data_IF_361570901939
#
_entry.id   IF_361570901939
#
_cell.length_a   1.000
_cell.length_b   1.000
_cell.length_c   1.000
_cell.angle_alpha   90.00
_cell.angle_beta   90.00
_cell.angle_gamma   90.00
#
_symmetry.space_group_name_H-M   'P 1'
#
loop_
_entity.id
_entity.type
_entity.pdbx_description
1 polymer ?
#
# COMPACT_ATOMS: atom_id res chain seq x y z
N UNK A 1 14.00 -14.27 4.40
CA UNK A 1 12.92 -13.08 3.61
C UNK A 1 12.77 -12.24 4.74
N UNK A 2 13.15 -11.05 4.35
CA UNK A 2 13.00 -9.73 4.85
C UNK A 2 11.41 -9.15 4.06
N UNK A 3 11.23 -8.19 4.82
CA UNK A 3 9.83 -7.66 4.26
C UNK A 3 9.48 -6.30 4.95
N UNK A 4 9.05 -5.42 4.21
CA UNK A 4 9.14 -3.79 4.08
C UNK A 4 8.95 -3.19 5.62
N UNK A 5 8.00 -4.10 6.45
CA UNK A 5 7.29 -4.04 7.50
C UNK A 5 8.05 -4.63 8.75
N UNK A 6 9.90 -4.42 8.76
CA UNK A 6 10.48 -4.83 9.93
C UNK A 6 10.43 -4.43 11.04
N UNK A 7 9.98 -2.96 10.95
CA UNK A 7 10.44 -2.23 12.21
C UNK A 7 8.67 -2.75 12.79
N UNK A 8 7.93 -2.93 12.15
CA UNK A 8 6.40 -3.04 12.47
C UNK A 8 6.33 -4.68 13.14
N UNK A 9 7.30 -5.56 12.72
CA UNK A 9 7.11 -7.03 13.25
C UNK A 9 8.22 -6.89 14.43
N UNK A 10 8.79 -5.83 14.43
CA UNK A 10 9.64 -5.81 15.88
C UNK A 10 9.12 -5.15 16.81
N UNK A 11 8.42 -4.04 16.87
CA UNK A 11 7.29 -3.70 17.18
C UNK A 11 6.12 -4.91 18.14
N UNK A 12 5.25 -5.84 17.20
CA UNK A 12 4.73 -6.47 17.73
C UNK A 12 4.88 -7.59 18.52
N UNK A 13 5.94 -8.31 17.60
CA UNK A 13 6.87 -8.92 18.77
C UNK A 13 7.40 -8.60 20.71
N UNK A 14 7.94 -7.19 20.32
CA UNK A 14 7.93 -6.68 21.59
C UNK A 14 6.71 -6.21 22.48
N UNK A 15 5.64 -6.35 22.02
CA UNK A 15 4.56 -6.35 22.27
C UNK A 15 3.57 -7.74 23.01
N UNK A 16 4.58 -8.78 22.63
CA UNK A 16 3.86 -9.92 22.81
C UNK A 16 2.11 -10.37 21.55
N UNK A 17 2.18 -9.55 20.58
CA UNK A 17 1.18 -9.67 19.83
C UNK A 17 1.27 -11.14 18.67
N UNK A 18 0.10 -11.67 18.44
CA UNK A 18 0.04 -12.22 17.55
C UNK A 18 0.28 -11.64 15.94
N UNK A 19 1.51 -11.74 15.85
CA UNK A 19 2.17 -11.20 14.28
C UNK A 19 1.58 -11.67 13.16
N UNK A 20 1.34 -12.78 13.07
CA UNK A 20 0.98 -13.16 11.98
C UNK A 20 -0.31 -13.17 11.79
N UNK A 21 -1.41 -12.90 12.94
CA UNK A 21 -2.74 -13.06 12.45
C UNK A 21 -3.20 -11.82 12.58
N UNK A 22 -2.28 -10.57 13.34
CA UNK A 22 -2.19 -9.40 13.22
C UNK A 22 -1.70 -8.83 11.45
N UNK A 23 -0.93 -9.70 10.95
CA UNK A 23 -0.70 -9.81 9.26
C UNK A 23 -1.27 -9.78 8.65
N UNK A 24 -2.07 -11.41 8.73
CA UNK A 24 -3.07 -11.48 7.94
C UNK A 24 -4.46 -10.76 7.77
N UNK A 25 -5.06 -10.00 9.10
CA UNK A 25 -6.04 -8.85 9.33
C UNK A 25 -5.63 -7.81 8.64
N UNK A 26 -4.36 -7.66 8.34
CA UNK A 26 -4.51 -6.26 7.15
C UNK A 26 -3.61 -6.54 6.15
N UNK A 27 -4.23 -7.64 5.35
CA UNK A 27 -3.69 -8.49 3.73
C UNK A 27 -2.13 -8.76 4.04
N UNK A 28 -1.52 -9.25 5.22
CA UNK A 28 -0.12 -8.84 4.51
C UNK A 28 0.33 -10.26 4.47
N UNK A 29 1.41 -10.54 3.93
CA UNK A 29 2.36 -12.01 3.73
C UNK A 29 2.85 -12.35 5.20
N UNK A 30 2.44 -13.52 5.77
CA UNK A 30 2.79 -14.54 6.94
C UNK A 30 4.12 -14.23 7.36
N UNK A 31 5.12 -13.99 8.24
CA UNK A 31 6.38 -14.19 8.62
C UNK A 31 6.58 -15.51 8.97
N UNK A 32 7.40 -16.50 8.77
CA UNK A 32 7.64 -17.82 8.75
C UNK A 32 8.18 -18.08 10.32
N UNK A 33 7.95 -19.31 10.82
CA UNK A 33 7.84 -19.81 12.05
C UNK A 33 9.72 -19.17 12.69
N UNK A 34 10.90 -19.64 11.70
CA UNK A 34 12.04 -19.14 11.81
C UNK A 34 12.44 -17.74 11.62
N UNK A 35 12.26 -17.13 11.10
CA UNK A 35 11.62 -15.53 10.80
C UNK A 35 11.37 -14.68 11.84
N UNK A 36 10.52 -15.15 12.54
CA UNK A 36 10.16 -15.06 14.06
C UNK A 36 11.07 -15.07 14.99
N UNK A 37 11.58 -16.21 15.24
CA UNK A 37 12.36 -17.03 15.97
C UNK A 37 14.17 -16.07 15.72
N UNK A 38 14.31 -16.00 14.74
CA UNK A 38 15.79 -15.30 14.67
C UNK A 38 15.46 -13.51 15.17
N UNK A 39 14.16 -13.11 14.97
CA UNK A 39 13.98 -11.47 15.26
C UNK A 39 13.90 -11.72 17.18
N UNK A 40 13.08 -12.66 17.69
CA UNK A 40 13.02 -12.83 18.84
C UNK A 40 14.28 -13.28 19.81
N UNK A 41 14.74 -13.68 18.67
CA UNK A 41 16.13 -13.90 19.74
C UNK A 41 17.57 -13.03 19.30
N UNK A 42 17.33 -11.61 18.82
CA UNK A 42 17.77 -10.77 18.07
C UNK A 42 17.16 -9.56 19.28
N UNK A 43 15.82 -9.86 19.70
CA UNK A 43 15.32 -9.07 20.66
C UNK A 43 15.96 -9.25 22.00
N UNK A 44 16.61 -10.45 22.15
CA UNK A 44 16.65 -11.26 23.35
C UNK A 44 17.85 -11.02 24.17
N UNK A 45 18.93 -10.09 23.00
CA UNK A 45 20.28 -9.81 23.02
C UNK A 45 20.23 -8.15 22.98
N UNK A 46 19.47 -7.09 22.87
CA UNK A 46 19.46 -5.97 22.73
C UNK A 46 18.41 -5.27 23.83
N UNK A 47 17.47 -6.30 24.16
CA UNK A 47 16.01 -6.16 25.11
C UNK A 47 16.46 -5.30 26.35
N UNK A 48 15.95 -4.26 27.29
CA UNK A 48 15.80 -3.96 28.38
C UNK A 48 15.24 -5.38 29.28
N UNK A 49 16.17 -5.39 30.21
CA UNK A 49 15.07 -6.82 31.21
C UNK A 49 13.95 -6.55 31.53
N UNK A 50 13.56 -5.33 31.35
CA UNK A 50 11.82 -4.79 31.79
C UNK A 50 11.16 -5.73 30.45
N UNK A 51 12.01 -5.81 28.88
CA UNK A 51 10.95 -6.44 28.11
C UNK A 51 11.06 -7.92 28.05
N UNK A 52 12.40 -8.09 28.35
CA UNK A 52 12.92 -9.73 28.37
C UNK A 52 11.84 -10.44 29.69
N UNK A 53 11.96 -9.75 30.62
CA UNK A 53 10.61 -9.80 31.71
C UNK A 53 9.34 -10.39 31.25
N UNK A 54 8.77 -9.50 30.60
CA UNK A 54 7.31 -9.30 30.07
C UNK A 54 7.34 -10.17 29.04
N UNK A 55 8.24 -10.78 28.33
CA UNK A 55 7.71 -11.48 27.29
C UNK A 55 8.37 -12.89 27.29
N UNK A 56 9.11 -13.33 28.84
CA UNK A 56 9.13 -14.28 29.72
C UNK A 56 7.50 -14.66 30.64
N UNK A 57 6.57 -13.64 30.94
CA UNK A 57 5.38 -13.86 31.41
C UNK A 57 4.49 -14.87 30.59
N UNK A 58 3.22 -15.32 31.25
CA UNK A 58 2.43 -16.13 30.97
C UNK A 58 2.14 -15.66 29.90
N UNK A 59 1.23 -16.28 28.71
CA UNK A 59 0.43 -15.35 27.65
C UNK A 59 -0.44 -15.02 28.03
N UNK A 60 -1.37 -15.15 29.50
CA UNK A 60 -2.23 -14.77 30.21
C UNK A 60 -2.18 -13.16 30.49
N UNK A 61 -0.90 -13.14 30.88
CA UNK A 61 -0.43 -11.88 31.65
C UNK A 61 0.42 -10.92 30.25
N UNK A 62 -0.20 -10.09 30.00
CA UNK A 62 -0.72 -8.62 29.37
C UNK A 62 -0.10 -7.38 30.12
N UNK A 63 -0.12 -7.53 30.86
CA UNK A 63 0.38 -6.18 31.68
C UNK A 63 1.95 -5.71 31.71
N UNK A 64 2.49 -4.94 30.97
CA UNK A 64 4.23 -4.19 31.37
C UNK A 64 3.91 -3.69 32.67
N UNK A 65 4.47 -3.93 33.67
CA UNK A 65 4.65 -3.85 34.56
C UNK A 65 5.99 -3.41 35.35
N UNK A 66 7.24 -3.33 34.40
CA UNK A 66 8.05 -2.33 34.42
C UNK A 66 8.60 -1.90 33.44
N UNK A 67 9.06 -0.65 33.21
CA UNK A 67 9.00 0.25 32.17
C UNK A 67 10.63 0.82 31.67
N UNK A 68 11.10 0.82 32.66
CA UNK A 68 12.94 1.25 32.81
C UNK A 68 13.35 0.77 30.99
N UNK A 69 13.70 1.49 30.61
CA UNK A 69 15.06 1.81 29.90
C UNK A 69 14.24 1.17 28.70
N UNK A 70 12.97 0.95 28.51
CA UNK A 70 12.13 0.84 27.06
C UNK A 70 12.02 2.07 25.52
N UNK A 71 11.87 2.52 26.61
CA UNK A 71 11.72 4.18 25.69
C UNK A 71 12.60 4.28 24.70
N UNK A 72 14.28 4.13 25.41
CA UNK A 72 15.34 4.01 25.25
C UNK A 72 16.14 3.23 24.43
N UNK A 73 15.81 2.12 24.17
CA UNK A 73 15.81 0.80 23.58
C UNK A 73 14.97 0.75 22.24
N UNK A 74 13.41 1.31 22.58
CA UNK A 74 12.91 1.24 21.45
C UNK A 74 13.23 2.74 20.09
N UNK A 75 13.89 3.41 21.05
CA UNK A 75 14.53 4.69 20.02
C UNK A 75 15.63 3.88 19.37
N UNK A 76 16.87 3.25 19.56
CA UNK A 76 17.44 2.54 19.06
C UNK A 76 17.31 1.82 18.14
N UNK A 77 15.64 1.38 18.65
CA UNK A 77 15.07 0.72 17.60
C UNK A 77 14.46 1.36 16.71
N UNK A 78 14.27 2.43 16.37
CA UNK A 78 13.42 3.48 15.62
C UNK A 78 12.74 3.17 15.24
N UNK A 79 11.26 2.54 16.46
CA UNK A 79 9.83 2.08 16.87
C UNK A 79 9.46 3.02 18.42
N UNK A 80 9.95 4.44 18.88
CA UNK A 80 9.85 4.59 19.99
C UNK A 80 8.56 5.38 19.71
N UNK A 81 8.10 6.08 18.85
CA UNK A 81 6.57 6.51 18.59
C UNK A 81 5.70 5.69 19.20
N UNK A 82 5.60 4.36 18.08
CA UNK A 82 4.97 3.36 18.42
C UNK A 82 4.22 2.85 20.03
N UNK A 83 6.05 2.74 20.96
CA UNK A 83 5.64 2.59 22.10
C UNK A 83 5.11 3.44 22.93
N UNK A 84 5.52 5.09 22.76
CA UNK A 84 4.76 6.18 23.27
C UNK A 84 3.10 6.66 22.96
N UNK A 85 2.60 5.58 22.16
CA UNK A 85 1.76 5.69 21.61
C UNK A 85 0.61 4.49 22.42
N UNK A 86 1.13 3.78 23.48
CA UNK A 86 0.78 3.02 23.80
C UNK A 86 0.04 3.09 25.57
N UNK A 87 -0.78 2.60 26.25
CA UNK A 87 -1.65 3.02 27.51
C UNK A 87 -0.42 2.90 28.35
N UNK A 88 0.32 2.22 28.51
CA UNK A 88 1.55 2.25 29.36
C UNK A 88 2.50 3.38 29.18
N UNK A 89 2.81 4.16 28.41
CA UNK A 89 3.41 5.49 28.34
C UNK A 89 2.44 6.65 28.21
N UNK A 90 1.03 6.85 28.14
CA UNK A 90 0.58 8.25 28.50
C UNK A 90 -0.13 8.15 27.02
N UNK A 91 -0.27 7.67 26.20
CA UNK A 91 -0.99 7.64 24.50
C UNK A 91 -0.62 8.67 24.47
N UNK A 92 1.03 9.15 24.17
CA UNK A 92 1.17 9.92 22.97
C UNK A 92 0.35 10.23 21.56
N UNK A 93 -0.86 10.85 21.30
CA UNK A 93 -1.28 11.17 20.02
C UNK A 93 -0.59 12.06 18.99
N UNK A 94 0.35 11.24 17.81
CA UNK A 94 0.66 12.07 17.17
C UNK A 94 0.38 11.99 15.88
N UNK A 95 -0.58 13.52 15.27
CA UNK A 95 -1.41 12.91 14.32
C UNK A 95 -0.64 12.28 13.03
N UNK A 96 0.33 13.16 12.47
CA UNK A 96 1.33 12.48 11.53
C UNK A 96 1.67 11.15 11.40
N UNK A 97 1.85 10.21 13.01
CA UNK A 97 1.46 8.94 12.70
C UNK A 97 0.45 8.09 12.90
N UNK A 98 -0.49 8.71 13.52
CA UNK A 98 -1.94 8.09 12.86
C UNK A 98 -2.38 8.23 11.68
N UNK A 99 -2.09 8.93 10.36
CA UNK A 99 -2.53 9.27 9.36
C UNK A 99 -1.76 7.87 8.71
N UNK A 100 -0.06 7.98 8.80
CA UNK A 100 0.49 7.15 8.47
C UNK A 100 0.14 5.60 8.62
N UNK A 101 -0.41 5.62 10.13
CA UNK A 101 -0.72 3.78 10.21
C UNK A 101 -2.31 3.58 9.42
N UNK A 102 -2.98 4.25 9.53
CA UNK A 102 -4.58 4.30 8.75
C UNK A 102 -4.06 4.18 7.19
N UNK A 103 -2.76 5.03 6.71
CA UNK A 103 -2.61 4.34 5.54
C UNK A 103 -2.10 2.43 5.71
N UNK A 104 -1.14 2.50 5.89
CA UNK A 104 -0.28 1.32 6.01
C UNK A 104 -1.35 0.37 6.31
N UNK A 105 -2.32 0.36 6.96
CA UNK A 105 -3.63 -0.97 7.59
C UNK A 105 -4.70 -0.86 6.51
N UNK A 106 -4.62 -0.15 5.83
CA UNK A 106 -5.62 -0.14 4.43
C UNK A 106 -4.67 -0.66 3.42
N UNK A 107 -4.89 -2.05 2.73
CA UNK A 107 -4.79 -2.94 2.16
C UNK A 107 -4.48 -1.75 0.69
N UNK A 108 -5.48 -0.99 0.32
CA UNK A 108 -5.12 -0.40 -1.49
C UNK A 108 -4.79 0.90 -0.77
N UNK A 109 -4.64 1.74 -0.10
CA UNK A 109 -3.93 2.71 0.25
C UNK A 109 -2.23 2.64 0.63
N UNK A 110 -2.27 1.92 1.33
CA UNK A 110 -0.73 0.96 1.59
C UNK A 110 -0.09 0.58 -0.32
N UNK A 111 -1.02 0.02 -0.66
CA UNK A 111 -0.47 -0.32 -2.23
C UNK A 111 -0.20 0.45 -3.03
N UNK A 112 -1.09 1.86 -3.24
CA UNK A 112 -0.73 2.89 -4.00
C UNK A 112 0.45 3.55 -3.27
N UNK A 113 0.54 4.44 -2.13
CA UNK A 113 1.06 4.99 -1.80
C UNK A 113 3.08 4.00 -1.55
N UNK A 114 2.84 2.75 -1.06
CA UNK A 114 4.26 1.82 -1.33
C UNK A 114 4.47 1.45 -2.92
N UNK A 115 3.90 1.52 -3.80
CA UNK A 115 4.33 1.84 -5.56
C UNK A 115 4.99 2.46 -5.56
N UNK A 116 4.56 3.70 -5.37
CA UNK A 116 4.91 5.09 -5.79
C UNK A 116 6.34 5.32 -5.17
N UNK A 117 6.33 4.71 -4.19
CA UNK A 117 7.65 5.11 -3.06
C UNK A 117 8.69 4.32 -3.98
N UNK A 118 8.32 2.50 -4.32
CA UNK A 118 9.05 2.09 -5.18
C UNK A 118 9.66 2.57 -6.59
N UNK A 119 9.16 3.27 -6.98
CA UNK A 119 8.99 4.14 -8.36
C UNK A 119 9.99 5.24 -7.79
N UNK A 120 10.34 5.19 -6.94
CA UNK A 120 10.96 6.83 -6.84
C UNK A 120 10.78 7.96 -6.49
N UNK A 121 9.00 8.01 -6.82
CA UNK A 121 8.27 9.32 -6.76
C UNK A 121 8.24 10.13 -5.84
N UNK A 122 8.05 11.42 -6.63
CA UNK A 122 9.10 12.74 -5.58
C UNK A 122 7.91 13.22 -4.94
N UNK A 123 7.95 13.56 -3.27
CA UNK A 123 6.89 13.87 -1.89
C UNK A 123 6.03 14.44 -2.92
N UNK A 124 5.80 15.67 -3.36
CA UNK A 124 4.50 16.63 -4.12
C UNK A 124 3.84 15.47 -4.93
N UNK A 125 4.41 14.76 -5.84
CA UNK A 125 3.83 13.80 -6.08
C UNK A 125 2.79 12.43 -5.33
N UNK A 126 3.27 11.99 -4.44
CA UNK A 126 2.76 11.05 -3.35
C UNK A 126 1.86 11.32 -2.56
N UNK A 127 1.99 13.03 -2.24
CA UNK A 127 0.80 13.81 -2.08
C UNK A 127 -0.01 14.16 -2.76
N UNK A 128 0.01 14.53 -4.15
CA UNK A 128 -1.04 14.92 -5.17
C UNK A 128 -1.72 13.08 -5.52
N UNK A 129 -0.89 12.22 -5.09
CA UNK A 129 -1.97 10.98 -5.85
C UNK A 129 -3.06 10.58 -4.39
N UNK A 130 -2.39 10.42 -3.33
CA UNK A 130 -2.98 10.43 -2.35
C UNK A 130 -4.21 11.22 -1.75
N UNK A 131 -3.99 12.40 -2.14
CA UNK A 131 -5.07 13.39 -2.20
C UNK A 131 -6.63 12.89 -3.13
N UNK A 132 -5.91 12.40 -4.30
CA UNK A 132 -6.73 12.25 -5.30
C UNK A 132 -7.25 10.72 -5.54
N UNK A 133 -6.70 10.01 -4.81
CA UNK A 133 -7.63 8.55 -4.71
C UNK A 133 -8.15 8.27 -2.96
N UNK A 134 -7.69 8.95 -2.28
CA UNK A 134 -8.27 8.83 -0.96
C UNK A 134 -8.39 10.21 -0.30
N UNK A 135 -8.84 10.97 -0.86
CA UNK A 135 -9.03 13.01 -0.09
C UNK A 135 -8.38 12.96 0.92
N UNK A 136 -7.46 12.32 1.19
CA UNK A 136 -6.36 12.16 2.46
C UNK A 136 -5.85 13.18 2.04
N UNK A 137 -5.27 14.24 3.10
CA UNK A 137 -4.96 15.32 3.61
C UNK A 137 -2.96 14.87 3.85
N UNK A 138 -1.96 14.17 3.05
CA UNK A 138 -0.53 13.74 3.25
C UNK A 138 0.38 15.02 3.29
N UNK A 139 1.09 14.77 4.12
CA UNK A 139 2.00 15.75 4.61
C UNK A 139 3.71 14.92 4.49
N UNK A 140 4.20 15.69 4.27
CA UNK A 140 5.63 15.23 4.12
C UNK A 140 6.22 14.19 5.63
N UNK A 141 5.82 14.42 6.70
CA UNK A 141 5.67 13.65 7.97
C UNK A 141 5.11 12.55 7.88
N UNK A 142 4.11 12.58 7.68
CA UNK A 142 3.35 11.57 7.14
C UNK A 142 4.03 10.10 6.69
N UNK A 143 4.57 10.81 5.19
CA UNK A 143 5.24 10.34 3.89
C UNK A 143 7.03 9.45 5.11
N UNK A 144 7.47 10.30 5.75
CA UNK A 144 8.50 9.75 6.33
C UNK A 144 7.78 9.03 7.57
N UNK A 145 6.87 8.85 8.53
CA UNK A 145 6.29 8.10 9.41
C UNK A 145 6.34 6.60 8.39
N UNK A 146 5.55 6.96 7.26
CA UNK A 146 5.39 5.20 6.82
C UNK A 146 6.53 4.99 6.17
N UNK A 147 7.38 5.46 5.52
CA UNK A 147 8.28 5.18 4.97
C UNK A 147 8.99 4.64 5.93
N UNK A 148 9.55 4.98 7.71
CA UNK A 148 10.12 4.77 8.27
C UNK A 148 9.78 3.07 9.09
N UNK A 149 8.72 3.46 9.86
CA UNK A 149 8.03 2.32 10.37
C UNK A 149 7.34 1.40 9.46
N UNK A 150 6.65 1.09 8.54
CA UNK A 150 5.20 0.63 8.05
C UNK A 150 5.93 0.27 6.48
N UNK A 151 6.91 0.98 6.08
CA UNK A 151 7.17 0.51 4.35
C UNK A 151 8.92 0.77 4.52
N UNK A 152 9.53 0.54 4.77
CA UNK A 152 11.07 0.65 4.28
C UNK A 152 11.39 -0.01 3.13
N UNK A 153 11.23 1.16 1.97
CA UNK A 153 11.61 0.42 0.79
C UNK A 153 13.27 -0.40 0.33
N UNK A 154 14.27 0.40 1.40
CA UNK A 154 15.33 0.34 1.53
C UNK A 154 15.83 -0.86 2.15
N UNK A 155 14.96 -1.50 2.91
CA UNK A 155 15.57 -2.45 4.20
C UNK A 155 15.46 -4.02 2.89
N UNK A 156 14.57 -3.94 1.88
CA UNK A 156 14.94 -4.92 0.87
C UNK A 156 15.64 -4.77 -0.64
N UNK A 157 16.39 -5.28 -0.87
CA UNK A 157 17.50 -5.31 -1.94
C UNK A 157 16.21 -6.18 -3.12
N UNK A 158 17.02 -6.01 -4.68
CA UNK A 158 16.09 -6.11 -5.68
C UNK A 158 15.38 -8.21 -5.32
N UNK A 159 16.34 -8.73 -4.95
CA UNK A 159 16.30 -10.16 -4.51
C UNK A 159 14.83 -10.31 -3.74
N UNK A 160 14.80 -9.31 -3.12
CA UNK A 160 14.25 -9.68 -1.90
C UNK A 160 12.61 -9.19 -2.44
N UNK A 161 12.85 -7.78 -3.17
CA UNK A 161 10.85 -7.54 -3.73
C UNK A 161 10.49 -8.71 -4.68
N UNK A 162 11.57 -9.34 -5.58
CA UNK A 162 11.26 -10.53 -6.28
C UNK A 162 10.54 -11.90 -5.78
N UNK A 163 11.29 -11.91 -4.42
CA UNK A 163 10.83 -13.03 -3.52
C UNK A 163 9.40 -12.34 -2.87
N UNK A 164 9.20 -11.27 -2.89
CA UNK A 164 7.92 -10.78 -1.59
C UNK A 164 6.97 -10.46 -2.51
N UNK A 165 7.31 -9.60 -3.69
CA UNK A 165 5.96 -9.63 -4.42
C UNK A 165 4.92 -11.07 -4.99
N UNK A 166 5.10 -12.06 -4.74
CA UNK A 166 4.36 -12.80 -5.34
C UNK A 166 4.09 -13.36 -3.93
N UNK A 167 3.80 -13.33 -2.99
CA UNK A 167 3.22 -13.48 -1.61
C UNK A 167 1.93 -12.69 -1.40
N UNK A 168 2.15 -11.59 -2.29
CA UNK A 168 0.81 -10.41 -2.07
C UNK A 168 -0.29 -11.15 -3.55
N UNK A 169 -1.59 -10.68 -2.60
CA UNK A 169 -2.61 -10.78 -3.57
C UNK A 169 -2.56 -10.08 -4.90
N UNK A 170 -3.30 -10.89 -5.95
CA UNK A 170 -3.24 -10.59 -7.59
C UNK A 170 -3.14 -8.77 -7.99
N UNK A 171 -4.07 -8.19 -6.74
CA UNK A 171 -4.46 -6.70 -7.06
C UNK A 171 -3.02 -5.85 -6.74
N UNK A 172 -2.78 -6.29 -5.40
CA UNK A 172 -1.55 -5.51 -5.05
C UNK A 172 -0.16 -5.72 -5.76
N UNK A 173 -0.04 -7.38 -6.33
CA UNK A 173 1.23 -8.06 -6.85
C UNK A 173 1.22 -7.04 -7.97
N UNK A 174 0.22 -7.08 -8.99
CA UNK A 174 0.41 -5.78 -10.28
C UNK A 174 0.75 -4.84 -9.82
N UNK A 175 0.28 -4.34 -8.96
CA UNK A 175 0.95 -2.53 -9.07
C UNK A 175 1.78 -2.53 -8.01
N UNK A 176 2.66 -2.57 -7.28
CA UNK A 176 3.92 -3.32 -6.41
C UNK A 176 4.63 -3.63 -7.35
N UNK A 177 4.80 -4.60 -8.16
CA UNK A 177 5.07 -5.18 -9.29
C UNK A 177 6.07 -4.68 -10.23
N UNK A 178 4.88 -2.92 -10.60
CA UNK A 178 5.21 -1.71 -11.53
C UNK A 178 5.65 -0.90 -11.00
N UNK A 179 5.77 -1.19 -9.42
CA UNK A 179 6.61 0.18 -9.09
C UNK A 179 7.80 -0.25 -8.88
N UNK A 180 8.18 -1.62 -8.14
CA UNK A 180 9.64 -2.38 -7.60
C UNK A 180 10.17 -2.64 -9.27
N UNK A 181 9.96 -2.16 -10.40
CA UNK A 181 10.48 -2.37 -12.13
C UNK A 181 10.94 -1.19 -12.10
N UNK A 182 10.76 0.04 -11.86
CA UNK A 182 11.22 1.55 -12.09
C UNK A 182 10.27 1.90 -13.26
N UNK A 183 9.21 1.31 -12.95
CA UNK A 183 8.09 1.92 -13.69
C UNK A 183 7.94 3.79 -13.62
N UNK A 184 7.87 4.30 -14.53
CA UNK A 184 7.46 5.60 -14.27
C UNK A 184 6.13 6.09 -13.43
N UNK A 185 6.59 7.31 -12.38
CA UNK A 185 5.08 7.50 -11.74
C UNK A 185 3.86 7.61 -12.63
N UNK A 186 4.09 8.39 -13.50
CA UNK A 186 3.00 7.91 -14.68
C UNK A 186 2.61 6.71 -15.18
N UNK A 187 3.17 6.23 -15.21
CA UNK A 187 2.14 4.67 -15.44
C UNK A 187 1.99 3.99 -14.19
N UNK A 188 2.27 4.36 -12.98
CA UNK A 188 1.59 4.10 -11.98
C UNK A 188 0.38 4.68 -11.84
N UNK A 189 0.03 6.31 -11.71
CA UNK A 189 -0.87 6.88 -12.18
C UNK A 189 -2.12 6.24 -12.87
N UNK A 190 -1.69 5.55 -13.92
CA UNK A 190 -2.58 4.97 -15.19
C UNK A 190 -3.01 3.75 -14.32
N UNK A 191 -2.04 3.24 -13.78
CA UNK A 191 -2.29 1.64 -13.50
C UNK A 191 -3.70 1.78 -12.43
N UNK A 192 -2.89 2.56 -11.45
CA UNK A 192 -4.25 3.36 -10.03
C UNK A 192 -5.04 4.16 -10.58
N UNK A 193 -5.24 4.17 -11.92
CA UNK A 193 -6.48 5.20 -12.06
C UNK A 193 -6.48 6.56 -11.65
N UNK A 194 -5.51 7.21 -11.35
CA UNK A 194 -5.30 8.70 -11.06
C UNK A 194 -5.34 9.49 -12.03
N UNK A 195 -6.00 10.70 -11.92
CA UNK A 195 -5.33 11.36 -13.02
C UNK A 195 -4.35 11.92 -13.20
N UNK A 196 -3.31 11.51 -14.10
CA UNK A 196 -2.20 11.92 -15.20
C UNK A 196 -2.48 13.58 -15.14
N UNK A 197 -1.13 14.28 -15.18
CA UNK A 197 -0.60 15.66 -15.16
C UNK A 197 -0.59 15.89 -16.81
N UNK A 198 -1.68 14.80 -17.89
CA UNK A 198 -1.16 15.16 -19.24
C UNK A 198 -0.88 16.21 -19.58
N UNK A 199 0.22 17.12 -20.10
CA UNK A 199 0.48 17.94 -21.11
C UNK A 199 -0.32 16.80 -22.13
N UNK A 200 -1.33 17.84 -23.49
CA UNK A 200 -1.95 16.38 -24.06
C UNK A 200 -0.85 16.96 -25.33
N UNK A 201 0.32 17.65 -25.53
CA UNK A 201 1.12 17.20 -26.22
C UNK A 201 2.25 16.16 -25.92
N UNK A 202 2.83 16.14 -24.58
CA UNK A 202 3.43 15.13 -24.04
C UNK A 202 2.98 13.47 -24.76
N UNK A 203 1.92 13.32 -23.81
CA UNK A 203 0.63 12.07 -24.28
C UNK A 203 0.72 12.40 -26.11
N UNK A 204 0.95 13.12 -26.95
CA UNK A 204 0.27 12.69 -28.03
C UNK A 204 1.98 12.19 -28.84
N UNK A 205 3.20 12.66 -28.15
CA UNK A 205 4.06 12.97 -28.61
C UNK A 205 4.70 11.33 -28.79
N UNK A 206 4.20 11.03 -27.44
CA UNK A 206 4.63 9.77 -26.61
C UNK A 206 3.90 8.37 -27.77
N UNK A 207 2.56 8.61 -27.98
CA UNK A 207 1.31 7.91 -28.36
C UNK A 207 2.54 7.92 -30.12
N UNK A 208 2.59 8.89 -30.76
CA UNK A 208 3.42 9.21 -31.95
C UNK A 208 4.44 8.51 -31.63
N UNK A 209 5.68 8.29 -31.05
CA UNK A 209 6.77 7.88 -30.97
C UNK A 209 6.36 6.57 -30.91
N UNK A 210 6.01 6.09 -30.22
CA UNK A 210 5.49 4.71 -29.79
C UNK A 210 5.09 3.95 -31.53
N UNK A 211 4.03 4.38 -31.80
CA UNK A 211 3.51 4.62 -32.99
C UNK A 211 4.31 4.36 -34.09
N UNK A 212 5.46 5.23 -34.64
CA UNK A 212 6.59 5.62 -35.29
C UNK A 212 7.23 4.53 -35.08
N UNK A 213 7.72 4.05 -33.96
CA UNK A 213 8.75 2.88 -33.56
C UNK A 213 7.89 1.30 -34.19
N UNK A 214 7.07 0.98 -33.89
CA UNK A 214 5.98 0.27 -34.14
C UNK A 214 5.64 -0.29 -35.56
N UNK A 215 5.76 1.14 -36.30
CA UNK A 215 5.82 0.76 -37.78
C UNK A 215 7.10 1.07 -38.30
N UNK A 216 8.09 1.21 -37.48
CA UNK A 216 9.63 0.70 -38.28
C UNK A 216 9.69 -0.57 -38.43
N UNK A 217 9.45 -0.96 -36.99
CA UNK A 217 9.54 -2.71 -36.86
C UNK A 217 8.68 -3.76 -37.86
N UNK A 218 7.45 -2.80 -37.93
CA UNK A 218 6.52 -3.53 -39.14
C UNK A 218 7.03 -3.28 -40.36
N UNK A 219 7.55 -2.53 -40.59
CA UNK A 219 8.18 -2.61 -41.96
C UNK A 219 9.41 -3.09 -42.79
N UNK A 220 10.14 -3.27 -41.52
CA UNK A 220 11.46 -4.06 -41.38
C UNK A 220 11.43 -5.46 -41.44
N UNK A 221 10.02 -6.07 -41.00
CA UNK A 221 9.38 -7.46 -40.76
C UNK A 221 9.42 -8.41 -42.38
N UNK A 222 9.55 -9.51 -42.90
CA UNK A 222 9.63 -10.17 -44.05
C UNK A 222 8.00 -9.91 -44.60
N UNK A 223 6.94 -9.65 -43.65
CA UNK A 223 5.55 -9.93 -43.82
C UNK A 223 5.14 -8.72 -43.31
N UNK A 224 4.55 -7.14 -44.33
CA UNK A 224 4.21 -6.15 -43.47
C UNK A 224 2.45 -5.86 -42.90
N UNK A 225 1.97 -6.91 -43.97
CA UNK A 225 0.48 -7.35 -43.87
C UNK A 225 -0.18 -8.06 -42.88
N UNK A 226 0.60 -8.95 -42.65
CA UNK A 226 -0.44 -9.89 -41.22
C UNK A 226 0.15 -9.37 -40.00
N UNK A 227 0.43 -8.33 -39.60
CA UNK A 227 1.00 -7.73 -38.03
C UNK A 227 -0.10 -6.32 -38.82
N UNK A 228 -1.15 -5.70 -37.16
CA UNK A 228 -2.32 -5.09 -37.23
C UNK A 228 -2.08 -3.43 -37.51
N UNK A 229 -1.20 -3.03 -38.24
CA UNK A 229 0.18 -2.00 -38.16
C UNK A 229 -0.82 -1.07 -38.86
N UNK A 230 -1.71 -1.52 -39.74
CA UNK A 230 -2.68 -0.39 -40.39
C UNK A 230 -3.83 0.23 -39.52
N UNK A 231 -4.06 -0.39 -38.57
CA UNK A 231 -4.67 -0.33 -37.16
C UNK A 231 -4.22 0.88 -36.09
N UNK A 232 -2.82 1.01 -35.68
CA UNK A 232 -2.32 1.86 -34.97
C UNK A 232 -2.47 2.95 -36.12
N UNK A 233 -1.68 3.43 -36.86
CA UNK A 233 -1.94 4.21 -38.35
C UNK A 233 -2.85 4.85 -38.49
N UNK A 234 -3.88 3.79 -38.61
CA UNK A 234 -5.68 4.57 -38.56
C UNK A 234 -6.08 5.38 -37.34
N UNK A 235 -5.67 4.78 -36.29
CA UNK A 235 -6.12 5.13 -35.00
C UNK A 235 -4.76 6.50 -34.53
N UNK A 236 -3.87 6.27 -35.01
CA UNK A 236 -3.19 7.83 -35.21
C UNK A 236 -3.84 9.17 -35.99
N UNK A 237 -4.18 8.53 -37.04
CA UNK A 237 -4.68 9.72 -38.14
C UNK A 237 -6.37 9.92 -37.57
N UNK A 238 -6.99 9.78 -37.42
CA UNK A 238 -8.63 9.63 -36.40
C UNK A 238 -7.92 10.65 -35.44
N UNK A 239 -7.04 10.19 -34.66
CA UNK A 239 -6.65 11.32 -33.06
C UNK A 239 -6.28 12.70 -33.69
N UNK A 240 -5.31 12.50 -34.99
CA UNK A 240 -5.07 14.12 -35.27
C UNK A 240 -6.01 14.69 -35.63
N UNK A 241 -6.98 14.03 -36.76
CA UNK A 241 -8.23 14.50 -36.91
C UNK A 241 -9.16 14.86 -36.06
N UNK A 242 -9.22 14.36 -35.02
CA UNK A 242 -10.46 14.66 -34.22
C UNK A 242 -9.49 16.13 -33.48
N UNK A 243 -8.34 16.59 -33.38
CA UNK A 243 -7.56 17.76 -32.39
C UNK A 243 -7.96 18.47 -33.50
N UNK A 244 -7.67 18.74 -34.85
CA UNK A 244 -7.89 19.81 -35.96
C UNK A 244 -9.30 19.74 -35.95
N UNK A 245 -10.33 19.22 -35.87
CA UNK A 245 -11.66 19.71 -35.75
C UNK A 245 -12.12 20.33 -34.33
N UNK A 246 -11.17 20.36 -33.11
CA UNK A 246 -11.39 20.83 -31.81
C UNK A 246 -10.52 22.13 -31.69
N UNK A 247 -11.38 23.32 -31.82
CA UNK A 247 -10.70 24.22 -31.98
C UNK A 247 -10.89 24.99 -30.36
N UNK A 248 -9.36 24.52 -29.89
CA UNK A 248 -9.49 25.25 -28.24
C UNK A 248 -8.91 26.69 -28.76
N UNK A 249 -10.42 27.42 -28.94
CA UNK A 249 -9.87 28.75 -28.60
C UNK A 249 -11.43 29.59 -28.84
N UNK A 250 -11.60 29.94 -26.96
CA UNK A 250 -12.43 31.27 -27.00
C UNK A 250 -13.76 31.13 -27.51
N UNK A 251 -14.52 31.34 -25.96
CA UNK A 251 -15.91 32.05 -25.98
C UNK A 251 -17.34 32.12 -26.67
N UNK A 252 -18.35 31.16 -26.09
CA UNK A 252 -19.60 31.08 -26.25
C UNK A 252 -20.96 30.00 -26.03
N UNK A 253 -21.45 30.26 -24.72
CA UNK A 253 -22.34 29.94 -24.23
C UNK A 253 -22.53 27.96 -23.44
N UNK A 254 -22.33 28.90 -22.04
CA UNK A 254 -22.52 27.44 -21.02
C UNK A 254 -23.55 26.06 -21.46
N UNK A 255 -23.28 25.13 -21.86
CA UNK A 255 -24.08 23.81 -21.52
C UNK A 255 -24.16 23.47 -19.94
N UNK A 256 -25.18 23.77 -19.63
CA UNK A 256 -25.67 23.45 -18.13
C UNK A 256 -24.97 22.06 -17.85
N UNK A 257 -24.75 21.40 -17.13
CA UNK A 257 -23.91 20.22 -16.57
C UNK A 257 -25.12 19.11 -16.00
N UNK A 258 -26.51 19.29 -16.01
CA UNK A 258 -27.23 18.54 -15.22
C UNK A 258 -28.30 18.60 -16.86
N UNK A 259 -27.90 17.20 -17.10
CA UNK A 259 -28.83 15.97 -17.90
C UNK A 259 -28.05 15.56 -19.13
N UNK A 260 -27.22 14.64 -18.03
CA UNK A 260 -27.23 12.80 -18.91
C UNK A 260 -27.19 11.94 -18.08
N UNK A 261 -28.22 11.10 -18.08
CA UNK A 261 -28.40 9.90 -17.94
C UNK A 261 -28.37 9.13 -16.52
N UNK A 262 -29.05 8.52 -16.03
CA UNK A 262 -29.40 7.94 -14.41
C UNK A 262 -28.47 6.62 -14.32
N UNK A 263 -28.39 6.47 -12.83
CA UNK A 263 -28.09 5.19 -12.79
C UNK A 263 -28.19 3.78 -13.37
N UNK A 264 -26.44 3.05 -12.84
CA UNK A 264 -26.55 1.82 -13.30
C UNK A 264 -25.37 1.09 -12.32
N UNK A 265 -24.81 1.81 -11.44
CA UNK A 265 -24.11 1.08 -10.19
C UNK A 265 -24.35 1.67 -9.53
N UNK A 266 -24.97 2.00 -8.50
CA UNK A 266 -24.92 2.28 -6.71
C UNK A 266 -23.22 1.56 -6.20
N UNK A 267 -22.65 1.82 -5.76
CA UNK A 267 -20.83 1.71 -4.91
C UNK A 267 -21.26 1.83 -3.76
N UNK A 268 -21.77 1.23 -3.44
CA UNK A 268 -21.70 0.81 -1.59
C UNK A 268 -20.79 0.99 -1.16
N UNK A 269 -19.45 1.87 -1.20
CA UNK A 269 -17.95 1.52 -0.02
C UNK A 269 -18.37 0.82 0.78
N UNK A 270 -18.20 -0.23 1.22
CA UNK A 270 -18.34 -0.47 2.61
C UNK A 270 -17.09 -0.03 3.13
N UNK A 271 -17.37 1.00 4.27
CA UNK A 271 -16.24 1.43 5.09
C UNK A 271 -15.61 0.32 5.27
N UNK A 272 -13.93 0.33 5.13
CA UNK A 272 -12.87 -0.93 5.59
C UNK A 272 -13.50 -0.43 7.43
N UNK A 273 -13.17 -1.50 7.95
CA UNK A 273 -13.40 -1.63 9.41
C UNK A 273 -11.93 -1.43 9.66
N UNK A 274 -11.68 0.14 9.84
CA UNK A 274 -10.28 0.68 10.16
C UNK A 274 -10.50 -0.20 11.75
N UNK A 275 -8.92 -1.10 11.55
CA UNK A 275 -8.82 -1.56 13.07
C UNK A 275 -7.87 -0.56 13.32
N UNK A 276 -8.31 0.11 14.66
CA UNK A 276 -7.60 0.92 15.25
C UNK A 276 -6.03 0.42 15.95
N UNK A 277 -5.22 0.72 15.26
CA UNK A 277 -3.98 0.65 16.15
C UNK A 277 -4.03 0.22 17.60
N UNK A 278 -5.16 1.19 18.29
CA UNK A 278 -5.24 0.51 20.01
C UNK A 278 -6.21 -0.46 19.99
N UNK A 279 -6.57 -1.35 19.07
CA UNK A 279 -7.28 -2.94 18.90
C UNK A 279 -6.39 -3.75 19.07
N UNK A 280 -4.81 -3.42 18.54
CA UNK A 280 -3.96 -4.51 18.54
C UNK A 280 -3.45 -4.88 20.23
N UNK A 281 -4.25 -4.88 21.23
CA UNK A 281 -4.03 -5.27 22.36
C UNK A 281 -4.34 -6.57 22.52
N UNK A 282 -3.83 -7.64 22.44
CA UNK A 282 -3.44 -9.18 23.23
C UNK A 282 -4.34 -10.04 22.82
N UNK A 283 -5.29 -10.04 21.54
CA UNK A 283 -6.51 -10.69 21.20
C UNK A 283 -5.82 -11.92 20.67
N UNK A 284 -5.52 -12.96 21.72
CA UNK A 284 -5.85 -14.03 21.56
C UNK A 284 -7.08 -14.99 21.34
N UNK A 285 -7.26 -14.04 20.23
CA UNK A 285 -9.01 -15.07 19.67
C UNK A 285 -8.61 -15.97 19.63
N UNK A 286 -8.63 -17.26 19.11
CA UNK A 286 -8.91 -18.26 18.33
C UNK A 286 -9.72 -17.84 17.70
N UNK A 287 -9.34 -17.80 16.40
CA UNK A 287 -10.24 -17.34 15.42
C UNK A 287 -11.40 -18.52 14.92
N UNK A 288 -12.86 -18.48 15.94
CA UNK A 288 -13.90 -19.59 15.16
C UNK A 288 -13.58 -18.57 13.66
N UNK A 289 -13.23 -19.46 12.59
CA UNK A 289 -13.67 -18.68 11.41
C UNK A 289 -14.88 -18.59 11.08
N UNK A 290 -14.51 -17.65 10.44
CA UNK A 290 -16.65 -17.26 9.52
C UNK A 290 -17.14 -18.52 9.16
N UNK A 291 -16.26 -20.13 8.97
CA UNK A 291 -16.66 -20.91 8.51
C UNK A 291 -17.30 -21.72 9.73
N UNK A 292 -17.29 -21.42 11.35
CA UNK A 292 -17.27 -22.33 12.38
C UNK A 292 -18.65 -21.35 12.82
N UNK A 293 -18.62 -20.30 12.43
CA UNK A 293 -20.04 -19.34 12.84
C UNK A 293 -21.10 -20.32 11.71
N UNK A 294 -20.72 -19.94 10.26
CA UNK A 294 -21.72 -20.66 9.29
C UNK A 294 -22.28 -22.23 9.95
N UNK A 295 -21.15 -22.66 10.37
CA UNK A 295 -21.35 -24.09 10.91
C UNK A 295 -22.17 -24.05 12.30
N UNK A 296 -22.34 -23.24 13.00
CA UNK A 296 -22.82 -23.51 14.08
C UNK A 296 -24.31 -22.83 13.95
N UNK A 297 -24.37 -21.79 12.42
CA UNK A 297 -25.98 -21.33 12.22
C UNK A 297 -26.85 -22.19 11.30
N UNK A 298 -25.78 -23.31 10.81
CA UNK A 298 -26.47 -24.36 10.01
C UNK A 298 -26.98 -25.60 11.10
N UNK A 299 -25.97 -25.49 12.09
CA UNK A 299 -26.52 -26.60 13.31
C UNK A 299 -28.11 -26.16 14.18
N UNK A 300 -28.18 -24.60 14.21
CA UNK A 300 -29.42 -24.30 14.64
C UNK A 300 -30.53 -23.90 13.86
N UNK A 301 -30.19 -23.64 12.74
CA UNK A 301 -31.83 -24.24 11.63
C UNK A 301 -32.23 -25.39 11.47
N UNK A 302 -31.15 -26.60 11.96
CA UNK A 302 -31.68 -28.33 11.58
C UNK A 302 -32.06 -28.45 12.92
N UNK A 303 -32.52 -27.90 14.00
CA UNK A 303 -33.24 -28.49 14.66
C UNK A 303 -34.82 -27.68 15.23
#
# INVERSE_FOLDING_TARGET
>A
MRYPYERFIAFLISRKADVNGILERIELPAVGDMGIADRKERMRETAPPAILRYLRQNRHDLKLVFRDGILDWAEKNDIRCLWERQKEFGRKIVPALESASNIFLNPYSRTVLGAMMLAEAPIEELVEVMDQQFSTEVTSDIISYFSSLFWDVKTMGRQGWDEFIPTLDDEQRHVIDLGARGGRPDDLRYAIGAATPSKPKEVLQDILTHAHHQFKQAIAAPHPAAHNVFKWADLATKVVSSMRSGGFGGDGDEPNPRQVAPSLFSITIEEPRIISLDDLDGEIAAHKTALDRAMEDLAKENK
#
